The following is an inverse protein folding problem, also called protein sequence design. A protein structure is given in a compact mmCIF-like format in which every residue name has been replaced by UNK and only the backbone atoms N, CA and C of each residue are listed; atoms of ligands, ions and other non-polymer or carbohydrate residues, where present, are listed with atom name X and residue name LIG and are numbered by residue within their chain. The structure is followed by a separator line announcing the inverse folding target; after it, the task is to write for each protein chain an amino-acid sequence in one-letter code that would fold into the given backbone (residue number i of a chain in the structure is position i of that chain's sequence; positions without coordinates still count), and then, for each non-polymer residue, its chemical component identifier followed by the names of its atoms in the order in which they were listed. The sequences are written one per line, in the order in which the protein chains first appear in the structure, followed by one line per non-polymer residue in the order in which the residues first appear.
data_IF_471474173375
#
_entry.id   IF_471474173375
#
_cell.length_a   1.000
_cell.length_b   1.000
_cell.length_c   1.000
_cell.angle_alpha   90.00
_cell.angle_beta   90.00
_cell.angle_gamma   90.00
#
_symmetry.space_group_name_H-M   'P 1'
#
loop_
_entity.id
_entity.type
_entity.pdbx_description
1 polymer ?
#
# COMPACT_ATOMS: atom_id res chain seq x y z
N UNK A 1 -5.05 30.78 63.62
CA UNK A 1 -5.61 30.92 62.27
C UNK A 1 -4.84 29.80 61.72
N UNK A 2 -6.03 29.12 61.11
CA UNK A 2 -5.05 27.72 60.24
C UNK A 2 -5.76 28.03 58.93
N UNK A 3 -5.16 27.28 58.26
CA UNK A 3 -5.61 27.52 56.48
C UNK A 3 -5.36 26.25 55.61
N UNK A 4 -6.23 26.10 54.84
CA UNK A 4 -5.89 25.02 53.39
C UNK A 4 -5.53 25.40 52.32
N UNK A 5 -5.34 25.19 51.88
CA UNK A 5 -4.79 24.91 50.38
C UNK A 5 -5.57 23.96 49.73
N UNK A 6 -6.89 23.82 48.69
CA UNK A 6 -7.25 22.96 47.86
C UNK A 6 -6.78 23.36 46.69
N UNK A 7 -6.57 22.41 45.48
CA UNK A 7 -6.57 22.38 44.33
C UNK A 7 -7.21 21.05 44.03
N UNK A 8 -8.20 21.34 42.68
CA UNK A 8 -8.91 20.18 42.50
C UNK A 8 -8.22 20.56 40.96
N UNK A 9 -7.98 19.69 40.07
CA UNK A 9 -7.65 19.01 38.21
C UNK A 9 -8.45 18.59 37.39
N UNK A 10 -8.54 18.08 36.68
CA UNK A 10 -9.25 17.40 35.43
C UNK A 10 -8.30 16.24 35.80
N UNK A 11 -8.02 15.14 34.89
CA UNK A 11 -7.94 13.52 35.26
C UNK A 11 -7.34 14.20 33.51
N UNK A 12 -6.13 14.12 32.89
CA UNK A 12 -5.63 13.53 31.72
C UNK A 12 -6.57 13.02 30.67
N UNK A 13 -6.62 12.32 29.31
CA UNK A 13 -7.22 12.04 28.40
C UNK A 13 -6.36 10.48 28.50
N UNK A 14 -7.08 9.84 28.51
CA UNK A 14 -6.39 8.53 27.97
C UNK A 14 -7.06 7.99 26.45
N UNK A 15 -6.28 7.90 25.63
CA UNK A 15 -6.08 7.98 24.19
C UNK A 15 -5.72 6.34 23.72
N UNK A 16 -6.80 5.79 22.97
CA UNK A 16 -6.05 5.05 21.92
C UNK A 16 -7.07 4.64 20.41
N UNK A 17 -5.97 4.16 19.62
CA UNK A 17 -6.59 3.60 18.34
C UNK A 17 -6.38 2.61 18.02
N UNK A 18 -7.32 1.65 17.31
CA UNK A 18 -7.56 0.24 16.83
C UNK A 18 -7.68 0.25 15.46
N UNK A 19 -7.03 0.19 14.64
CA UNK A 19 -6.13 -0.86 14.78
C UNK A 19 -4.84 0.69 15.17
N UNK A 20 -3.51 0.13 15.61
CA UNK A 20 -2.42 1.18 15.41
C UNK A 20 -1.16 1.28 14.46
N UNK A 21 -1.49 0.12 13.84
CA UNK A 21 -0.34 -0.18 12.84
C UNK A 21 -1.44 -0.41 11.32
N UNK A 22 -1.24 0.29 10.50
CA UNK A 22 -1.58 0.72 9.18
C UNK A 22 -0.76 0.36 7.97
N UNK A 23 -1.83 -0.53 7.08
CA UNK A 23 -0.94 -0.95 5.88
C UNK A 23 -1.64 -0.92 4.45
N UNK A 24 -1.78 0.18 3.84
CA UNK A 24 -2.91 0.62 2.84
C UNK A 24 -1.95 0.28 1.74
N UNK A 25 -2.83 0.53 0.82
CA UNK A 25 -2.62 0.63 -0.62
C UNK A 25 -2.31 2.08 -1.27
N UNK A 26 -1.57 2.44 -2.26
CA UNK A 26 -1.35 3.44 -2.90
C UNK A 26 -2.82 4.40 -3.69
N UNK A 27 -3.52 5.18 -3.70
CA UNK A 27 -4.58 5.88 -4.30
C UNK A 27 -5.51 4.52 -4.27
N UNK A 28 -5.88 3.76 -3.15
CA UNK A 28 -7.14 2.80 -2.90
C UNK A 28 -7.24 2.91 -1.04
N UNK A 29 -8.91 3.35 -1.26
CA UNK A 29 -9.63 3.52 0.31
C UNK A 29 -9.55 1.76 0.55
N UNK A 30 -8.44 2.37 1.95
CA UNK A 30 -8.28 1.44 2.72
C UNK A 30 -9.98 1.23 4.06
N UNK A 31 -10.12 -0.22 4.15
CA UNK A 31 -11.34 -0.23 5.28
C UNK A 31 -11.03 -0.22 6.86
N UNK A 32 -9.40 0.26 6.54
CA UNK A 32 -9.18 0.92 8.24
C UNK A 32 -9.64 2.14 8.35
N UNK A 33 -9.81 3.08 7.57
CA UNK A 33 -10.24 4.22 7.46
C UNK A 33 -11.82 4.79 7.46
N UNK A 34 -12.69 5.69 8.13
CA UNK A 34 -12.05 6.34 9.24
C UNK A 34 -11.11 5.83 10.17
N UNK A 35 -10.25 6.17 10.66
CA UNK A 35 -9.72 5.72 12.33
C UNK A 35 -10.15 6.72 13.04
N UNK A 36 -11.08 6.26 14.04
CA UNK A 36 -11.55 6.95 15.21
C UNK A 36 -11.14 7.04 16.60
N UNK A 37 -10.31 7.81 17.45
CA UNK A 37 -9.76 7.31 18.51
C UNK A 37 -10.75 6.64 19.39
N UNK A 38 -10.33 5.78 20.74
CA UNK A 38 -11.07 5.77 21.61
C UNK A 38 -10.66 6.70 22.92
N UNK A 39 -11.43 7.46 23.55
CA UNK A 39 -11.07 8.54 24.22
C UNK A 39 -12.04 8.20 26.12
N UNK A 40 -10.78 8.46 27.10
CA UNK A 40 -11.45 8.35 28.31
C UNK A 40 -11.13 9.62 29.23
N UNK A 41 -11.53 9.69 30.14
CA UNK A 41 -10.55 10.88 31.01
C UNK A 41 -11.98 12.16 31.59
N UNK A 42 -11.82 12.85 32.51
CA UNK A 42 -12.47 14.13 32.80
C UNK A 42 -12.19 15.06 32.46
N UNK A 43 -12.93 16.08 32.06
CA UNK A 43 -12.08 17.42 31.52
C UNK A 43 -12.71 17.72 30.17
N UNK A 44 -12.81 19.10 29.80
CA UNK A 44 -13.41 20.07 28.65
C UNK A 44 -12.38 19.65 27.78
N UNK A 45 -12.51 19.09 26.78
CA UNK A 45 -11.99 18.63 25.16
C UNK A 45 -11.37 19.99 24.80
N UNK A 46 -10.00 19.69 24.16
CA UNK A 46 -9.59 21.02 23.81
C UNK A 46 -9.26 21.30 22.27
N UNK A 47 -8.35 19.95 21.91
CA UNK A 47 -7.83 19.92 20.54
C UNK A 47 -6.91 18.10 20.63
N UNK A 48 -6.55 18.38 19.41
CA UNK A 48 -6.11 16.80 18.60
C UNK A 48 -4.91 17.69 18.00
N UNK A 49 -3.48 16.55 17.83
CA UNK A 49 -2.49 17.14 17.15
C UNK A 49 -2.06 15.94 16.58
N UNK A 50 -1.25 15.69 15.81
CA UNK A 50 -0.76 15.09 14.69
C UNK A 50 0.59 15.10 14.40
N UNK A 51 2.15 14.44 14.77
CA UNK A 51 3.19 14.50 14.47
C UNK A 51 4.37 12.98 13.85
N UNK A 52 4.64 13.09 12.66
CA UNK A 52 4.98 14.31 11.81
C UNK A 52 3.17 14.75 10.97
N UNK A 53 3.19 15.26 10.12
CA UNK A 53 1.89 15.71 9.61
C UNK A 53 1.40 14.54 8.69
N UNK A 54 0.33 14.56 8.68
CA UNK A 54 -0.33 12.56 7.77
C UNK A 54 0.31 13.15 6.47
N UNK A 55 0.22 11.57 5.68
CA UNK A 55 0.82 11.28 4.15
C UNK A 55 -0.27 12.45 3.40
N UNK A 56 0.17 12.59 2.01
CA UNK A 56 -0.57 12.84 1.07
C UNK A 56 -2.20 11.74 1.09
N UNK A 57 -3.09 12.77 0.75
CA UNK A 57 -3.98 11.70 0.53
C UNK A 57 -4.64 11.54 1.68
N UNK A 58 -4.81 11.81 2.71
CA UNK A 58 -5.08 11.68 4.67
C UNK A 58 -5.12 12.54 4.88
N UNK A 59 -5.98 12.69 5.60
CA UNK A 59 -6.40 13.86 6.57
C UNK A 59 -6.93 13.83 8.28
N UNK A 60 -6.50 14.45 9.06
CA UNK A 60 -6.09 14.50 10.54
C UNK A 60 -6.86 15.62 10.89
N UNK A 61 -8.70 15.06 11.33
CA UNK A 61 -9.35 15.91 12.22
C UNK A 61 -9.15 16.63 13.46
N UNK A 62 -8.39 17.86 13.46
CA UNK A 62 -8.26 18.33 14.64
C UNK A 62 -8.78 18.77 15.67
N UNK A 63 -10.23 18.70 15.85
CA UNK A 63 -11.26 18.57 16.65
C UNK A 63 -12.02 17.24 17.01
N UNK A 64 -11.85 16.24 16.47
CA UNK A 64 -11.96 14.70 16.02
C UNK A 64 -11.16 13.65 17.05
N UNK A 65 -9.66 13.77 16.03
CA UNK A 65 -8.91 13.11 16.36
C UNK A 65 -9.14 11.86 15.14
N UNK A 66 -9.94 12.22 14.48
CA UNK A 66 -10.47 11.06 13.13
C UNK A 66 -9.45 11.14 12.23
N UNK A 67 -8.47 10.40 11.45
CA UNK A 67 -7.85 10.09 10.63
C UNK A 67 -8.58 9.41 9.32
N UNK A 68 -8.59 10.08 8.15
CA UNK A 68 -9.32 9.52 7.26
C UNK A 68 -8.89 9.57 5.76
N UNK A 69 -9.29 9.13 4.47
CA UNK A 69 -8.69 9.85 3.31
C UNK A 69 -8.32 8.76 2.44
N UNK A 70 -7.96 9.23 1.54
CA UNK A 70 -7.13 8.27 0.11
C UNK A 70 -5.79 8.07 0.01
N UNK A 71 -4.94 7.44 0.41
CA UNK A 71 -3.51 7.75 0.19
C UNK A 71 -3.00 7.97 -0.67
N UNK A 72 -2.55 8.87 -1.34
CA UNK A 72 -2.05 8.94 -2.64
C UNK A 72 -0.42 9.65 -2.65
N UNK A 73 0.39 8.96 -2.27
CA UNK A 73 1.66 8.61 -2.02
C UNK A 73 2.75 7.03 -1.11
N UNK A 74 3.84 6.64 -2.07
CA UNK A 74 4.45 5.62 -1.23
C UNK A 74 4.88 5.77 0.40
N UNK A 75 4.78 5.62 1.30
CA UNK A 75 4.92 5.47 2.22
C UNK A 75 5.64 4.46 3.08
N UNK A 76 7.06 4.28 3.33
CA UNK A 76 7.89 3.20 4.39
C UNK A 76 7.14 3.18 5.64
N UNK A 77 7.11 2.09 6.87
CA UNK A 77 6.66 2.63 8.03
C UNK A 77 6.65 3.52 8.65
N UNK A 78 6.73 4.30 9.04
CA UNK A 78 6.42 5.78 10.09
C UNK A 78 5.42 6.04 10.99
N UNK A 79 6.21 5.99 12.59
CA UNK A 79 5.25 6.30 13.50
C UNK A 79 5.05 8.03 13.21
N UNK A 80 3.60 8.10 13.98
CA UNK A 80 3.01 8.98 14.26
C UNK A 80 2.44 8.96 15.64
N UNK A 81 2.91 10.05 16.43
CA UNK A 81 2.75 10.80 17.57
C UNK A 81 1.07 11.41 17.70
N UNK A 82 0.08 11.35 18.18
CA UNK A 82 -1.49 11.57 18.55
C UNK A 82 -1.30 12.35 19.40
N UNK A 83 -1.33 13.68 19.99
CA UNK A 83 -1.26 14.27 20.91
C UNK A 83 -3.26 14.63 21.43
N UNK A 84 -3.96 14.15 22.35
CA UNK A 84 -4.84 14.55 22.80
C UNK A 84 -5.22 15.97 23.98
N UNK A 85 -5.54 17.08 24.58
CA UNK A 85 -5.37 17.52 25.03
C UNK A 85 -6.78 18.00 25.98
N UNK A 86 -7.03 17.97 27.37
CA UNK A 86 -7.97 18.92 27.66
C UNK A 86 -7.94 19.85 28.95
N UNK A 87 -8.59 20.28 29.18
CA UNK A 87 -8.50 21.10 30.58
C UNK A 87 -7.28 20.38 31.52
N UNK A 88 -7.10 18.97 32.08
CA UNK A 88 -6.43 19.01 32.92
C UNK A 88 -4.97 18.23 32.75
N UNK A 89 -4.41 18.78 31.00
CA UNK A 89 -3.13 18.63 30.31
C UNK A 89 -3.24 17.42 28.80
N UNK A 90 -2.37 17.19 28.73
CA UNK A 90 -2.27 16.25 27.44
C UNK A 90 -1.82 14.65 27.45
N UNK A 91 -1.90 13.89 26.51
CA UNK A 91 -1.49 12.61 26.59
C UNK A 91 -1.60 11.94 25.06
N UNK A 92 -0.70 11.17 24.32
CA UNK A 92 -0.10 10.66 24.22
C UNK A 92 -0.66 9.33 23.29
N UNK A 93 -1.12 9.00 21.78
CA UNK A 93 -1.15 7.66 21.05
C UNK A 93 -0.41 7.89 20.12
N UNK A 94 -0.10 6.40 19.70
CA UNK A 94 1.24 6.24 18.57
C UNK A 94 0.16 5.39 17.49
N UNK A 95 0.81 5.53 16.07
CA UNK A 95 0.00 5.15 15.31
C UNK A 95 1.42 4.84 14.28
N UNK A 96 1.08 3.36 13.55
CA UNK A 96 2.19 3.14 12.48
C UNK A 96 1.78 3.28 11.39
N UNK A 97 1.69 3.76 9.96
CA UNK A 97 1.36 4.09 9.03
C UNK A 97 2.21 3.46 7.63
N UNK A 98 2.15 2.88 6.89
CA UNK A 98 2.82 1.95 5.72
C UNK A 98 1.76 2.45 4.53
N UNK A 99 2.60 2.43 3.66
CA UNK A 99 1.46 3.22 2.24
C UNK A 99 2.32 2.07 0.99
N UNK A 100 1.82 1.28 0.29
CA UNK A 100 2.60 0.44 -0.38
C UNK A 100 1.65 0.42 -2.39
N UNK A 101 2.52 0.08 -3.20
CA UNK A 101 1.53 0.07 -4.48
C UNK A 101 1.11 -1.62 -4.49
N UNK A 102 -0.03 -1.48 -5.24
CA UNK A 102 -0.85 -2.64 -5.55
C UNK A 102 0.36 -3.59 -6.52
N UNK A 103 0.31 -4.96 -6.23
CA UNK A 103 1.29 -6.11 -6.70
C UNK A 103 0.77 -5.92 -7.85
N UNK A 104 1.37 -6.38 -9.27
CA UNK A 104 0.76 -6.83 -10.85
C UNK A 104 0.17 -7.83 -10.87
N UNK A 105 -1.08 -7.67 -11.38
CA UNK A 105 -1.83 -8.94 -11.95
C UNK A 105 -1.52 -9.11 -13.69
N UNK A 106 -0.86 -10.14 -13.90
CA UNK A 106 -0.85 -10.12 -15.14
C UNK A 106 -1.15 -11.78 -15.70
N UNK A 107 -1.75 -11.54 -16.63
CA UNK A 107 -2.08 -12.67 -17.64
C UNK A 107 -2.00 -12.52 -19.33
N UNK A 108 -1.71 -13.76 -20.22
CA UNK A 108 -1.59 -14.09 -21.03
C UNK A 108 -2.51 -14.67 -22.04
N UNK A 109 -3.14 -14.42 -22.88
CA UNK A 109 -3.92 -15.03 -23.71
C UNK A 109 -3.71 -15.32 -25.05
N UNK A 110 -3.50 -16.24 -26.03
CA UNK A 110 -3.94 -17.78 -25.35
C UNK A 110 -2.56 -17.82 -24.45
N UNK A 111 -2.82 -18.89 -22.69
CA UNK A 111 -1.99 -18.95 -22.13
C UNK A 111 -1.51 -20.54 -22.74
N UNK A 112 -1.64 -21.12 -23.83
CA UNK A 112 -1.40 -22.64 -24.01
C UNK A 112 -0.65 -22.35 -25.66
N UNK A 113 0.82 -22.57 -25.80
CA UNK A 113 0.79 -21.68 -27.37
C UNK A 113 0.93 -22.83 -28.31
N UNK A 114 0.36 -23.44 -28.91
CA UNK A 114 1.15 -24.86 -30.32
C UNK A 114 1.39 -23.78 -31.72
N UNK A 115 2.86 -24.09 -31.86
CA UNK A 115 3.85 -23.39 -33.25
C UNK A 115 4.71 -24.48 -33.79
N UNK A 116 4.49 -24.08 -34.94
CA UNK A 116 5.45 -25.15 -36.38
C UNK A 116 6.97 -24.54 -36.21
N UNK A 117 7.64 -25.23 -36.26
CA UNK A 117 9.42 -25.12 -35.83
C UNK A 117 9.75 -24.49 -37.70
N UNK A 118 10.19 -23.44 -37.13
CA UNK A 118 10.63 -22.28 -38.54
C UNK A 118 9.83 -21.72 -39.39
N UNK A 119 8.49 -21.55 -38.06
CA UNK A 119 7.10 -21.34 -39.24
C UNK A 119 6.74 -20.51 -38.31
N UNK A 120 6.05 -18.79 -38.81
CA UNK A 120 5.65 -18.00 -38.46
C UNK A 120 4.31 -18.01 -37.70
N UNK A 121 4.05 -17.67 -36.25
CA UNK A 121 3.08 -17.91 -35.46
C UNK A 121 1.69 -16.42 -35.60
N UNK A 122 0.62 -17.41 -35.66
CA UNK A 122 -0.56 -16.19 -35.57
C UNK A 122 -0.68 -15.68 -34.16
N UNK A 123 -0.13 -16.51 -33.12
CA UNK A 123 -0.41 -16.05 -31.98
C UNK A 123 0.71 -14.98 -31.28
N UNK A 124 1.85 -14.52 -31.88
CA UNK A 124 2.64 -14.21 -32.17
C UNK A 124 2.70 -12.48 -33.17
N UNK A 125 2.74 -11.51 -32.44
CA UNK A 125 3.58 -11.00 -31.00
C UNK A 125 2.39 -11.48 -30.07
N UNK A 126 2.81 -11.78 -28.59
CA UNK A 126 1.75 -12.26 -27.55
C UNK A 126 2.35 -11.27 -26.62
N UNK A 127 1.17 -10.41 -26.33
CA UNK A 127 1.34 -9.40 -25.40
C UNK A 127 0.75 -9.30 -23.77
N UNK A 128 1.36 -9.25 -22.88
CA UNK A 128 0.50 -9.53 -21.71
C UNK A 128 -0.70 -7.84 -21.26
N UNK A 129 -1.75 -8.70 -21.00
CA UNK A 129 -2.83 -7.49 -19.91
C UNK A 129 -2.42 -7.32 -18.60
N UNK A 130 -2.05 -6.79 -18.21
CA UNK A 130 -1.72 -6.07 -16.73
C UNK A 130 -2.38 -4.58 -15.90
N UNK A 131 -2.57 -5.88 -14.43
CA UNK A 131 -3.41 -4.10 -13.90
C UNK A 131 -3.07 -4.45 -12.82
N UNK A 132 -2.91 -3.47 -11.40
CA UNK A 132 -2.44 -3.16 -10.04
C UNK A 132 -1.63 -1.84 -10.24
N UNK A 133 -1.75 -1.27 -9.34
CA UNK A 133 -0.83 0.20 -9.41
C UNK A 133 0.56 0.03 -9.24
N UNK A 134 1.30 1.17 -8.93
CA UNK A 134 2.79 1.59 -8.94
C UNK A 134 3.46 1.82 -10.11
N UNK A 135 4.59 1.97 -10.28
CA UNK A 135 5.59 2.23 -11.73
C UNK A 135 6.04 0.50 -11.80
N UNK A 136 6.02 0.19 -13.06
CA UNK A 136 6.84 -0.60 -13.14
C UNK A 136 7.51 -0.85 -13.40
N UNK A 137 8.52 -1.64 -12.88
CA UNK A 137 10.19 -2.08 -12.87
C UNK A 137 10.75 -3.19 -14.35
N UNK A 138 10.18 -4.06 -14.07
CA UNK A 138 11.00 -5.03 -14.95
C UNK A 138 10.16 -6.16 -15.19
N UNK A 139 10.10 -7.81 -16.71
CA UNK A 139 9.63 -8.60 -16.74
C UNK A 139 10.48 -9.36 -16.43
N UNK A 140 10.38 -10.87 -16.30
CA UNK A 140 11.51 -11.96 -16.58
C UNK A 140 10.48 -13.19 -17.16
N UNK A 141 11.27 -14.04 -17.59
CA UNK A 141 10.51 -15.27 -17.90
C UNK A 141 11.76 -16.41 -17.44
N UNK A 142 11.34 -17.39 -17.14
CA UNK A 142 12.18 -18.88 -16.43
C UNK A 142 11.27 -20.19 -17.18
N UNK A 143 11.86 -21.09 -16.96
CA UNK A 143 13.03 -21.13 -18.41
C UNK A 143 13.78 -19.77 -19.14
N UNK A 144 15.14 -19.67 -19.76
CA UNK A 144 14.73 -18.42 -20.66
C UNK A 144 13.87 -19.19 -22.06
N UNK A 145 13.55 -18.32 -22.71
CA UNK A 145 12.99 -18.43 -24.16
C UNK A 145 13.13 -19.86 -25.28
N UNK A 146 12.73 -20.21 -25.76
CA UNK A 146 13.23 -21.76 -26.70
C UNK A 146 13.45 -20.41 -28.07
N UNK A 147 15.08 -21.71 -28.90
CA UNK A 147 15.77 -20.26 -29.80
C UNK A 147 14.86 -19.87 -31.28
N UNK A 148 15.08 -19.04 -31.61
CA UNK A 148 14.53 -18.24 -32.08
C UNK A 148 13.11 -17.41 -31.90
N UNK A 149 12.68 -17.37 -30.40
CA UNK A 149 11.64 -16.62 -30.01
C UNK A 149 12.54 -15.91 -28.89
N UNK A 150 11.89 -14.75 -28.89
CA UNK A 150 12.19 -13.72 -28.09
C UNK A 150 11.45 -13.13 -27.30
N UNK A 151 11.73 -12.45 -25.49
CA UNK A 151 10.74 -12.05 -25.00
C UNK A 151 11.72 -10.63 -24.39
N UNK A 152 10.61 -10.09 -24.40
CA UNK A 152 11.23 -8.70 -24.00
C UNK A 152 11.17 -7.92 -22.86
N UNK A 153 12.02 -8.00 -21.87
CA UNK A 153 12.06 -7.35 -20.07
C UNK A 153 11.48 -6.12 -19.90
N UNK A 154 10.71 -5.38 -21.01
CA UNK A 154 10.53 -3.92 -20.46
C UNK A 154 9.28 -4.03 -21.01
N UNK A 155 8.95 -4.76 -21.72
CA UNK A 155 7.36 -4.66 -22.13
C UNK A 155 6.44 -5.99 -21.79
N UNK A 156 6.90 -7.32 -21.23
CA UNK A 156 6.40 -8.59 -21.71
C UNK A 156 6.61 -9.49 -22.56
N UNK A 157 7.05 -8.66 -23.92
CA UNK A 157 6.06 -9.24 -25.47
C UNK A 157 6.94 -10.26 -25.78
N UNK A 158 6.32 -11.18 -25.55
CA UNK A 158 6.87 -12.68 -26.40
C UNK A 158 7.05 -12.89 -27.69
N UNK A 159 7.79 -12.53 -28.66
CA UNK A 159 7.79 -12.37 -30.42
C UNK A 159 8.68 -13.50 -31.06
N UNK A 160 9.12 -13.70 -32.26
CA UNK A 160 9.60 -14.27 -33.06
C UNK A 160 8.80 -15.66 -33.87
N UNK A 161 10.23 -16.70 -34.47
CA UNK A 161 9.45 -17.79 -34.97
C UNK A 161 10.63 -18.41 -34.24
N UNK A 162 9.92 -19.79 -33.89
CA UNK A 162 10.79 -20.74 -33.12
C UNK A 162 11.28 -21.68 -34.00
N UNK A 163 13.27 -21.78 -33.82
CA UNK A 163 13.78 -22.76 -34.52
C UNK A 163 14.51 -23.99 -34.01
N UNK A 164 13.31 -24.36 -32.77
CA UNK A 164 14.07 -25.41 -32.46
C UNK A 164 12.78 -26.31 -31.77
N UNK A 165 12.72 -27.93 -32.08
CA UNK A 165 11.44 -28.78 -31.69
C UNK A 165 11.55 -28.58 -29.96
N UNK A 166 10.69 -28.08 -29.37
CA UNK A 166 10.66 -28.43 -27.57
C UNK A 166 9.00 -29.42 -27.54
N UNK A 167 8.97 -30.26 -26.31
CA UNK A 167 8.23 -30.63 -25.89
C UNK A 167 7.06 -29.46 -25.19
N UNK A 168 5.66 -29.86 -24.59
CA UNK A 168 5.23 -29.04 -23.76
C UNK A 168 6.01 -28.86 -22.64
N UNK A 169 6.11 -27.19 -22.44
CA UNK A 169 7.05 -26.88 -21.44
C UNK A 169 6.65 -25.71 -20.91
N UNK A 170 6.34 -25.91 -19.11
CA UNK A 170 5.80 -24.78 -18.55
C UNK A 170 6.86 -23.36 -18.56
N UNK A 171 6.61 -22.38 -18.74
CA UNK A 171 7.39 -21.17 -18.35
C UNK A 171 6.33 -20.15 -17.54
N UNK A 172 7.39 -19.66 -17.20
CA UNK A 172 6.76 -18.71 -15.54
C UNK A 172 7.39 -17.36 -15.79
N UNK A 173 6.34 -16.65 -15.89
CA UNK A 173 6.66 -15.44 -16.45
C UNK A 173 6.42 -14.70 -14.56
N UNK A 174 7.27 -13.21 -14.85
CA UNK A 174 7.06 -12.50 -13.60
C UNK A 174 7.44 -11.48 -14.04
N UNK A 175 6.04 -10.26 -13.76
CA UNK A 175 6.17 -8.96 -13.47
C UNK A 175 6.35 -8.43 -12.24
N UNK A 176 7.43 -6.88 -12.31
CA UNK A 176 7.65 -6.50 -10.36
C UNK A 176 7.63 -4.96 -10.68
N UNK A 177 6.92 -4.36 -9.87
CA UNK A 177 6.59 -2.93 -9.95
C UNK A 177 7.08 -2.62 -8.54
N UNK A 178 6.91 -1.55 -7.65
CA UNK A 178 7.39 -0.37 -6.81
C UNK A 178 6.67 -1.08 -5.32
N UNK A 179 5.72 -1.98 -5.37
CA UNK A 179 4.86 -2.61 -4.55
C UNK A 179 5.71 -3.80 -3.57
#
# INVERSE_FOLDING_TARGET
LAYINITIVDELPTIAYSPSDLSMTNNTASSDLPLSPTITGSGEFVSWAISPSEPSGLSFDTSTGVLSGTPSELLTRTMYTITATNTGGSSLAYINITIVDELPTIAYSPSDLSMTNNTASSDLPLSPTITGSGEFVSWAISPSEPSGLSFDTSTGVLSGTPSELLTRTMYTITATNTG
#
